data_IF_528679230964
#
_entry.id   IF_528679230964
#
_cell.length_a   1.000
_cell.length_b   1.000
_cell.length_c   1.000
_cell.angle_alpha   90.00
_cell.angle_beta   90.00
_cell.angle_gamma   90.00
#
_symmetry.space_group_name_H-M   'P 1'
#
loop_
_entity.id
_entity.type
_entity.pdbx_description
1 polymer ?
#
# COMPACT_ATOMS: atom_id res chain seq x y z
N UNK A 1 27.49 -3.99 -4.95
CA UNK A 1 26.41 -3.05 -4.26
C UNK A 1 25.02 -3.62 -3.89
N UNK A 2 24.79 -3.91 -2.94
CA UNK A 2 23.86 -4.67 -2.44
C UNK A 2 21.99 -2.96 -3.03
N UNK A 3 21.36 -3.76 -3.91
CA UNK A 3 20.67 -2.64 -4.16
C UNK A 3 19.46 -2.39 -2.78
N UNK A 4 19.51 -1.64 -2.00
CA UNK A 4 18.89 -1.27 -1.07
C UNK A 4 17.47 -1.25 -1.67
N UNK A 5 16.11 -1.53 -1.19
CA UNK A 5 14.85 -1.59 -1.84
C UNK A 5 14.79 -0.01 -2.06
N UNK A 6 14.14 0.63 -3.25
CA UNK A 6 13.36 2.06 -3.73
C UNK A 6 12.81 2.17 -2.35
N UNK A 7 12.31 3.50 -2.06
CA UNK A 7 11.14 4.20 -1.31
C UNK A 7 9.84 3.33 -2.02
N UNK A 8 9.41 3.14 -3.14
CA UNK A 8 8.86 2.59 -4.03
C UNK A 8 8.42 1.31 -3.71
N UNK A 9 9.81 0.55 -3.50
CA UNK A 9 9.18 -1.29 -2.96
C UNK A 9 8.50 -0.98 -2.05
N UNK A 10 9.41 -0.38 -1.18
CA UNK A 10 8.88 -0.33 0.66
C UNK A 10 7.54 -0.02 0.52
N UNK A 11 6.90 1.11 -0.21
CA UNK A 11 5.61 1.81 -0.29
C UNK A 11 4.40 0.82 -0.50
N UNK A 12 5.16 0.36 -1.66
CA UNK A 12 4.30 -1.36 -2.36
C UNK A 12 3.93 -2.20 -1.09
N UNK A 13 5.31 -2.97 -0.61
CA UNK A 13 4.99 -3.65 0.70
C UNK A 13 4.28 -3.43 1.64
N UNK A 14 4.28 -2.11 2.53
CA UNK A 14 3.60 -1.49 3.51
C UNK A 14 2.20 -1.39 3.15
N UNK A 15 1.95 -1.24 1.62
CA UNK A 15 0.39 -1.08 0.89
C UNK A 15 -0.08 -2.78 1.13
N UNK A 16 0.56 -3.61 0.51
CA UNK A 16 0.28 -5.46 0.65
C UNK A 16 -0.15 -5.66 1.93
N UNK A 17 1.00 -5.19 2.98
CA UNK A 17 0.51 -5.66 3.98
C UNK A 17 -0.37 -5.36 5.24
N UNK A 18 -0.51 -4.24 4.94
CA UNK A 18 -1.90 -3.21 5.65
C UNK A 18 -3.42 -3.83 4.74
N UNK A 19 -3.46 -4.50 3.96
CA UNK A 19 -4.23 -4.96 2.87
C UNK A 19 -4.49 -6.28 3.76
N UNK A 20 -3.27 -6.89 3.91
CA UNK A 20 -3.74 -8.73 4.02
C UNK A 20 -3.96 -8.57 5.64
N UNK A 21 -3.37 -7.37 6.49
CA UNK A 21 -3.78 -7.42 8.05
C UNK A 21 -5.22 -7.21 8.01
N UNK A 22 -5.87 -6.52 7.02
CA UNK A 22 -6.79 -5.87 7.53
C UNK A 22 -8.18 -6.88 6.09
N UNK A 23 -7.90 -7.70 5.87
CA UNK A 23 -8.63 -8.44 4.80
C UNK A 23 -9.00 -7.88 3.60
N UNK A 24 -8.23 -7.35 2.85
CA UNK A 24 -8.76 -6.52 2.10
C UNK A 24 -9.76 -5.52 2.21
N UNK A 25 -9.70 -5.01 3.48
CA UNK A 25 -10.24 -3.40 3.94
C UNK A 25 -9.76 -2.21 3.80
N UNK A 26 -9.91 -2.13 1.83
CA UNK A 26 -9.11 -0.30 1.82
C UNK A 26 -9.19 0.47 2.84
N UNK A 27 -10.45 0.44 3.66
CA UNK A 27 -10.57 2.02 4.27
C UNK A 27 -9.82 1.47 5.74
N UNK A 28 -9.74 0.51 6.13
CA UNK A 28 -9.28 0.12 7.31
C UNK A 28 -7.82 0.28 6.92
N UNK A 29 -7.32 -0.32 5.98
CA UNK A 29 -5.83 -0.68 5.80
C UNK A 29 -5.76 0.97 5.40
N UNK A 30 -5.78 1.92 5.00
CA UNK A 30 -5.87 3.46 4.70
C UNK A 30 -5.67 3.63 6.15
N UNK A 31 -6.26 3.95 7.25
CA UNK A 31 -6.34 4.05 8.52
C UNK A 31 -5.19 3.61 9.23
N UNK A 32 -4.93 2.58 8.94
CA UNK A 32 -3.93 1.87 9.22
C UNK A 32 -2.24 2.69 8.89
N UNK A 33 -2.21 2.94 7.90
CA UNK A 33 -1.40 3.27 7.18
C UNK A 33 -1.35 4.73 7.42
N UNK A 34 -2.24 5.61 8.23
CA UNK A 34 -1.87 7.11 7.92
C UNK A 34 -2.23 8.32 6.88
N UNK A 35 -2.93 7.34 5.74
CA UNK A 35 -3.36 8.19 4.55
C UNK A 35 -4.62 7.96 4.67
N UNK A 36 -5.27 9.04 3.45
CA UNK A 36 -6.75 8.95 3.09
C UNK A 36 -7.11 7.90 2.23
N UNK A 37 -8.13 7.53 2.33
CA UNK A 37 -8.55 6.26 1.48
C UNK A 37 -8.62 6.41 -0.23
N UNK A 38 -8.62 7.76 -0.93
CA UNK A 38 -7.89 7.98 -1.97
C UNK A 38 -6.89 8.40 -1.85
N UNK A 39 -5.93 8.59 -1.24
CA UNK A 39 -4.15 8.19 -1.44
C UNK A 39 -3.90 6.64 -1.48
N UNK A 40 -4.80 6.31 -0.99
CA UNK A 40 -4.34 4.55 -1.21
C UNK A 40 -4.90 3.84 -2.77
N UNK A 41 -6.20 4.65 -2.95
CA UNK A 41 -6.87 3.98 -4.36
C UNK A 41 -5.81 4.64 -5.22
N UNK A 42 -5.47 5.79 -5.24
CA UNK A 42 -4.42 6.12 -6.15
C UNK A 42 -3.22 5.71 -6.46
N UNK A 43 -2.23 5.16 -5.26
CA UNK A 43 -0.87 3.91 -4.93
C UNK A 43 -1.87 3.01 -5.07
N UNK A 44 -2.97 2.18 -4.88
CA UNK A 44 -3.40 0.68 -5.73
C UNK A 44 -2.93 0.58 -7.15
N UNK A 45 -3.91 1.96 -7.91
CA UNK A 45 -3.91 1.76 -9.17
C UNK A 45 -2.41 2.02 -10.21
N UNK A 46 -1.55 2.46 -9.20
CA UNK A 46 0.07 3.01 -9.56
C UNK A 46 0.79 1.90 -9.63
N UNK A 47 0.51 1.02 -8.53
CA UNK A 47 1.29 -0.71 -8.36
C UNK A 47 0.82 -1.34 -9.27
N UNK A 48 -0.52 -1.33 -10.28
CA UNK A 48 -1.19 -2.38 -10.61
C UNK A 48 -1.14 -3.58 -9.83
N UNK A 49 -2.15 -2.79 -8.26
CA UNK A 49 -2.77 -3.49 -7.42
C UNK A 49 -4.15 -3.96 -6.93
N UNK A 50 -4.88 -3.29 -7.86
CA UNK A 50 -6.20 -2.75 -8.02
C UNK A 50 -6.77 -4.18 -9.25
N UNK A 51 -8.14 -4.89 -8.66
CA UNK A 51 -8.62 -5.70 -9.29
C UNK A 51 -10.02 -5.91 -9.66
#
# INVERSE_FOLDING_TARGET
TEPGETLEELEMRAIQEALARNKGRKTAAARELGINKTTLWRKLKHFGLEA
#
